data_IF_500925232690
#
_entry.id   IF_500925232690
#
_cell.length_a   1.000
_cell.length_b   1.000
_cell.length_c   1.000
_cell.angle_alpha   90.00
_cell.angle_beta   90.00
_cell.angle_gamma   90.00
#
_symmetry.space_group_name_H-M   'P 1'
#
loop_
_entity.id
_entity.type
_entity.pdbx_description
1 polymer ?
#
# COMPACT_ATOMS: atom_id res chain seq x y z
N UNK A 1 25.10 -61.47 17.85
CA UNK A 1 25.18 -61.63 19.52
C UNK A 1 24.83 -60.28 19.97
N UNK A 2 23.76 -60.75 19.63
CA UNK A 2 22.54 -60.85 21.16
C UNK A 2 22.87 -60.55 22.23
N UNK A 3 22.46 -59.54 23.31
CA UNK A 3 21.03 -59.34 23.87
C UNK A 3 21.98 -59.06 25.92
N UNK A 4 21.40 -58.49 26.56
CA UNK A 4 19.97 -57.85 26.92
C UNK A 4 20.08 -57.20 28.28
N UNK A 5 19.06 -56.54 28.49
CA UNK A 5 17.87 -56.33 28.46
C UNK A 5 17.01 -55.20 29.34
N UNK A 6 15.75 -54.64 29.66
CA UNK A 6 15.02 -54.26 30.24
C UNK A 6 15.13 -52.48 30.13
N UNK A 7 13.51 -52.01 30.54
CA UNK A 7 12.51 -51.95 30.87
C UNK A 7 11.55 -51.64 31.33
N UNK A 8 11.00 -50.09 31.30
CA UNK A 8 9.78 -49.76 32.27
C UNK A 8 8.98 -49.23 31.07
N UNK A 9 7.42 -49.74 31.20
CA UNK A 9 6.71 -49.01 30.69
C UNK A 9 5.78 -48.60 31.71
N UNK A 10 4.85 -47.81 31.65
CA UNK A 10 4.28 -47.47 32.82
C UNK A 10 2.58 -47.70 31.90
N UNK A 11 1.85 -48.40 32.40
CA UNK A 11 -0.02 -48.59 32.48
C UNK A 11 -0.43 -47.64 32.52
N UNK A 12 -1.18 -46.63 31.63
CA UNK A 12 -2.55 -46.14 32.57
C UNK A 12 -3.82 -46.77 32.24
N UNK A 13 -4.49 -46.86 33.08
CA UNK A 13 -6.01 -48.22 33.08
C UNK A 13 -7.27 -47.89 32.85
N UNK A 14 -7.58 -47.96 31.73
CA UNK A 14 -9.26 -47.87 31.04
C UNK A 14 -10.08 -47.81 32.21
N UNK A 15 -10.97 -47.06 31.74
CA UNK A 15 -11.82 -47.07 32.54
C UNK A 15 -13.42 -46.82 31.89
N UNK A 16 -14.40 -47.36 31.62
CA UNK A 16 -15.46 -47.21 30.87
C UNK A 16 -16.51 -45.99 31.14
N UNK A 17 -17.28 -45.20 30.84
CA UNK A 17 -18.72 -44.53 30.89
C UNK A 17 -19.28 -44.55 29.72
N UNK A 18 -20.45 -44.32 29.54
CA UNK A 18 -21.08 -44.81 28.03
C UNK A 18 -21.38 -43.01 27.76
N UNK A 19 -21.91 -43.07 26.16
CA UNK A 19 -21.61 -41.84 25.22
C UNK A 19 -23.01 -40.80 25.72
N UNK A 20 -22.49 -39.31 25.31
CA UNK A 20 -23.67 -38.48 24.88
C UNK A 20 -23.20 -38.18 23.51
N UNK A 21 -24.84 -38.31 22.50
CA UNK A 21 -24.48 -38.00 21.09
C UNK A 21 -24.95 -36.38 20.73
N UNK A 22 -24.08 -36.24 20.00
CA UNK A 22 -24.26 -34.90 19.03
C UNK A 22 -24.30 -34.99 17.99
N UNK A 23 -26.06 -34.46 17.93
CA UNK A 23 -26.62 -34.55 16.86
C UNK A 23 -27.43 -32.89 16.50
N UNK A 24 -26.98 -32.49 15.85
CA UNK A 24 -27.92 -32.26 14.71
C UNK A 24 -28.36 -30.10 14.80
N UNK A 25 -27.96 -29.87 13.37
CA UNK A 25 -29.29 -28.65 12.77
C UNK A 25 -28.75 -27.05 12.64
N UNK A 26 -27.75 -26.69 11.84
CA UNK A 26 -27.75 -25.74 11.48
C UNK A 26 -29.76 -25.38 10.85
N UNK A 27 -30.21 -23.91 10.52
CA UNK A 27 -30.66 -23.51 10.26
C UNK A 27 -30.33 -22.60 9.00
N UNK A 28 -29.98 -22.20 7.77
CA UNK A 28 -29.77 -21.43 6.82
C UNK A 28 -30.97 -20.37 6.75
N UNK A 29 -31.04 -18.96 6.82
CA UNK A 29 -31.99 -18.30 5.82
C UNK A 29 -31.11 -16.81 5.70
N UNK A 30 -31.07 -16.20 4.60
CA UNK A 30 -30.91 -15.05 3.71
C UNK A 30 -32.05 -14.17 3.96
N UNK A 31 -32.01 -12.36 4.08
CA UNK A 31 -32.83 -11.92 3.77
C UNK A 31 -32.23 -10.87 3.80
N UNK A 32 -31.63 -10.34 2.43
CA UNK A 32 -31.52 -8.89 2.05
C UNK A 32 -32.61 -7.62 1.81
N UNK A 33 -32.81 -6.28 2.92
CA UNK A 33 -33.54 -5.81 2.39
C UNK A 33 -33.19 -4.18 2.58
N UNK A 34 -33.40 -3.44 1.77
CA UNK A 34 -32.94 -1.97 1.22
C UNK A 34 -33.69 -1.25 2.49
N UNK A 35 -32.69 -0.35 2.91
CA UNK A 35 -32.80 0.83 3.82
C UNK A 35 -32.38 2.28 3.27
N UNK A 36 -33.79 2.19 2.42
CA UNK A 36 -34.23 3.73 1.94
C UNK A 36 -34.90 4.75 3.07
N UNK A 37 -34.65 4.80 4.25
CA UNK A 37 -35.31 6.01 5.12
C UNK A 37 -34.22 6.57 6.04
N UNK A 38 -34.19 7.86 6.43
CA UNK A 38 -33.31 8.26 7.40
C UNK A 38 -33.61 7.80 8.85
N UNK A 39 -32.37 7.78 9.73
CA UNK A 39 -32.01 6.80 10.86
C UNK A 39 -32.62 7.52 12.37
N UNK A 40 -33.75 8.67 11.97
CA UNK A 40 -34.03 9.58 12.63
C UNK A 40 -35.58 8.77 13.44
N UNK A 41 -36.30 8.03 12.40
CA UNK A 41 -37.88 7.56 12.50
C UNK A 41 -37.61 6.05 13.14
N UNK A 42 -37.02 5.53 13.90
CA UNK A 42 -36.73 4.16 14.46
C UNK A 42 -37.33 4.05 15.77
N UNK A 43 -38.92 3.91 16.65
CA UNK A 43 -38.73 4.13 17.78
C UNK A 43 -38.17 3.23 18.81
N UNK A 44 -37.57 3.36 20.06
CA UNK A 44 -36.79 2.77 20.97
C UNK A 44 -37.41 1.14 21.12
N UNK A 45 -36.94 0.04 20.83
CA UNK A 45 -36.95 -1.08 21.60
C UNK A 45 -35.79 -1.35 22.50
N UNK A 46 -36.15 -1.42 23.84
CA UNK A 46 -35.50 -2.33 24.88
C UNK A 46 -35.33 -3.75 23.94
N UNK A 47 -33.42 -4.03 23.88
CA UNK A 47 -33.12 -5.17 24.02
C UNK A 47 -33.19 -6.08 25.74
N UNK A 48 -33.40 -7.06 25.69
CA UNK A 48 -33.82 -7.27 27.25
C UNK A 48 -33.01 -8.66 26.74
N UNK A 49 -31.87 -8.43 27.65
CA UNK A 49 -30.86 -10.00 27.55
C UNK A 49 -30.97 -10.63 29.04
N UNK A 50 -31.35 -11.76 29.02
CA UNK A 50 -31.82 -12.71 30.15
C UNK A 50 -30.40 -13.30 30.27
N UNK A 51 -29.64 -13.36 31.52
CA UNK A 51 -28.86 -13.99 31.72
C UNK A 51 -29.68 -15.30 32.75
N UNK A 52 -29.37 -16.56 32.26
CA UNK A 52 -29.96 -18.19 33.25
C UNK A 52 -29.37 -18.36 34.55
N UNK A 53 -28.37 -17.64 34.86
CA UNK A 53 -27.86 -18.54 36.12
C UNK A 53 -28.08 -17.79 37.52
N UNK A 54 -28.80 -16.52 37.26
CA UNK A 54 -28.91 -15.39 38.70
C UNK A 54 -30.31 -14.26 38.25
N UNK A 55 -31.37 -14.34 38.88
CA UNK A 55 -33.08 -13.95 38.14
C UNK A 55 -32.89 -12.30 38.68
N UNK A 56 -31.34 -11.46 37.96
CA UNK A 56 -31.33 -10.00 38.60
C UNK A 56 -31.64 -9.21 36.80
N UNK A 57 -32.65 -8.71 36.73
CA UNK A 57 -32.80 -7.76 35.81
C UNK A 57 -31.50 -6.73 35.85
N UNK A 58 -30.97 -6.22 34.81
CA UNK A 58 -30.22 -5.37 34.77
C UNK A 58 -31.25 -4.25 33.88
N UNK A 59 -31.29 -3.52 34.07
CA UNK A 59 -32.27 -2.59 33.20
C UNK A 59 -30.87 -1.52 32.72
N UNK A 60 -30.56 -1.74 31.04
CA UNK A 60 -29.73 0.00 30.79
C UNK A 60 -30.39 0.75 30.38
N UNK A 61 -30.56 1.64 31.12
CA UNK A 61 -31.39 2.67 30.54
C UNK A 61 -30.40 3.72 29.75
N UNK A 62 -30.70 3.37 28.76
CA UNK A 62 -29.77 4.88 27.25
C UNK A 62 -30.64 5.90 28.23
N UNK A 63 -29.89 6.90 28.59
CA UNK A 63 -30.11 8.03 28.96
C UNK A 63 -30.24 9.21 27.25
N UNK A 64 -31.58 9.47 27.10
CA UNK A 64 -31.34 10.39 25.81
C UNK A 64 -30.64 11.36 25.98
N UNK A 65 -29.39 11.73 26.34
CA UNK A 65 -28.72 12.97 26.14
C UNK A 65 -29.56 14.05 24.63
N UNK A 66 -29.73 14.91 25.59
CA UNK A 66 -30.51 16.07 24.12
C UNK A 66 -28.98 16.69 23.42
N UNK A 67 -28.58 15.47 22.14
CA UNK A 67 -27.50 16.11 21.82
C UNK A 67 -27.85 17.89 21.12
N UNK A 68 -27.72 19.08 21.57
CA UNK A 68 -27.47 20.03 21.05
C UNK A 68 -26.53 20.27 20.11
N UNK A 69 -26.64 20.60 19.21
CA UNK A 69 -25.45 20.81 18.15
C UNK A 69 -24.52 21.52 18.54
N UNK A 70 -23.42 21.27 19.43
CA UNK A 70 -22.75 22.83 19.65
C UNK A 70 -21.58 23.14 18.82
N UNK A 71 -21.75 24.14 18.09
CA UNK A 71 -20.75 24.93 16.96
C UNK A 71 -21.14 24.07 15.72
N UNK A 72 -20.27 24.57 14.68
CA UNK A 72 -19.86 24.42 13.27
C UNK A 72 -18.37 23.61 13.86
N UNK A 73 -18.43 22.10 13.45
CA UNK A 73 -16.86 21.90 13.79
C UNK A 73 -15.78 22.60 12.76
N UNK A 74 -15.20 23.46 12.84
CA UNK A 74 -13.86 24.55 12.20
C UNK A 74 -13.23 23.25 12.05
N UNK A 75 -12.98 22.79 10.88
CA UNK A 75 -11.98 22.59 9.91
C UNK A 75 -10.65 23.22 10.58
N UNK A 76 -10.17 22.31 10.79
CA UNK A 76 -8.38 23.11 11.76
C UNK A 76 -8.02 23.52 9.75
N UNK A 77 -7.54 24.55 9.58
CA UNK A 77 -7.02 25.26 8.45
C UNK A 77 -5.28 24.41 8.34
N UNK A 78 -5.42 24.20 6.66
CA UNK A 78 -4.43 23.10 6.00
C UNK A 78 -3.32 24.25 6.67
N UNK A 79 -2.34 23.10 6.76
CA UNK A 79 -0.98 23.45 6.92
C UNK A 79 -0.67 24.03 5.64
N UNK A 80 -0.62 25.49 6.06
CA UNK A 80 0.21 26.24 4.65
C UNK A 80 1.82 25.67 4.67
N UNK A 81 2.27 24.98 3.91
CA UNK A 81 3.62 24.81 3.56
C UNK A 81 4.23 25.59 2.89
N UNK A 82 3.96 26.96 2.57
CA UNK A 82 4.68 28.16 2.38
C UNK A 82 6.14 28.60 2.72
N UNK A 83 7.57 28.56 2.24
CA UNK A 83 8.79 28.51 2.48
C UNK A 83 9.16 27.66 3.71
N UNK A 84 8.70 27.53 4.88
CA UNK A 84 8.79 26.21 5.73
C UNK A 84 9.08 24.89 5.64
N UNK A 85 8.40 24.13 4.95
CA UNK A 85 8.38 23.02 4.80
C UNK A 85 8.66 22.21 3.79
N UNK A 86 9.64 21.46 3.81
CA UNK A 86 10.57 20.56 3.32
C UNK A 86 9.70 19.35 3.21
N UNK A 87 10.61 18.57 1.71
CA UNK A 87 9.60 17.19 1.86
C UNK A 87 10.65 16.49 0.80
N UNK A 88 11.03 15.28 0.93
CA UNK A 88 11.60 14.45 0.18
C UNK A 88 10.47 13.40 -0.48
N UNK A 89 10.87 13.43 -2.08
CA UNK A 89 10.11 12.41 -2.98
C UNK A 89 11.19 11.47 -3.77
N UNK A 90 10.92 10.29 -3.25
CA UNK A 90 11.70 9.10 -4.02
C UNK A 90 11.54 8.94 -5.50
N UNK A 91 12.18 8.45 -6.43
CA UNK A 91 11.72 8.02 -7.68
C UNK A 91 11.52 9.49 -8.90
N UNK A 92 12.10 10.41 -8.45
CA UNK A 92 11.53 11.54 -9.66
C UNK A 92 12.31 11.82 -10.91
N UNK A 93 12.83 10.83 -11.37
CA UNK A 93 13.64 10.95 -12.64
C UNK A 93 12.09 11.14 -13.62
N UNK A 94 11.03 10.41 -13.34
CA UNK A 94 9.92 10.66 -14.05
C UNK A 94 8.62 10.57 -13.57
N UNK A 95 7.37 10.13 -13.95
CA UNK A 95 6.22 10.17 -13.64
C UNK A 95 5.59 10.31 -12.68
N UNK A 96 5.06 9.96 -11.78
CA UNK A 96 4.38 10.35 -10.49
C UNK A 96 5.38 11.25 -9.86
N UNK A 97 6.87 10.31 -9.40
CA UNK A 97 7.58 11.55 -8.16
C UNK A 97 8.28 12.97 -9.15
N UNK A 98 7.90 12.92 -10.49
CA UNK A 98 8.55 13.88 -11.19
C UNK A 98 7.45 14.95 -11.02
N UNK A 99 6.73 14.49 -11.06
CA UNK A 99 4.94 15.26 -11.59
C UNK A 99 4.46 15.77 -10.21
N UNK A 100 4.77 15.41 -8.82
CA UNK A 100 4.87 15.41 -7.86
C UNK A 100 6.06 16.91 -6.92
N UNK A 101 7.33 16.49 -7.68
CA UNK A 101 8.16 17.51 -7.25
C UNK A 101 7.80 18.79 -8.21
N UNK A 102 7.71 19.10 -8.98
CA UNK A 102 6.83 20.01 -9.73
C UNK A 102 5.74 20.63 -9.35
N UNK A 103 4.91 20.09 -8.24
CA UNK A 103 3.55 20.14 -7.93
C UNK A 103 3.83 21.33 -6.19
N UNK A 104 4.54 20.31 -6.06
CA UNK A 104 4.84 20.30 -4.59
C UNK A 104 5.86 21.88 -4.43
N UNK A 105 6.41 21.96 -5.33
CA UNK A 105 7.70 23.29 -5.62
C UNK A 105 6.49 24.28 -5.82
N UNK A 106 5.33 24.34 -6.65
CA UNK A 106 4.54 25.65 -7.10
C UNK A 106 3.77 26.05 -6.50
N UNK A 107 3.45 24.52 -5.24
CA UNK A 107 2.53 24.91 -3.75
C UNK A 107 3.59 25.41 -2.74
N UNK A 108 4.88 25.94 -2.86
CA UNK A 108 6.00 26.36 -2.16
C UNK A 108 6.42 25.58 -1.44
N UNK A 109 6.46 24.94 -1.02
CA UNK A 109 6.99 23.41 -0.37
C UNK A 109 8.88 23.41 -0.41
N UNK A 110 9.89 23.02 -0.21
CA UNK A 110 11.18 23.01 -0.49
C UNK A 110 11.26 21.50 -0.58
N UNK A 111 12.03 21.19 -1.80
CA UNK A 111 11.62 20.06 -2.54
C UNK A 111 12.75 19.27 -3.12
N UNK A 112 13.23 18.32 -2.28
CA UNK A 112 14.34 17.10 -2.18
C UNK A 112 13.38 16.06 -3.40
N UNK A 113 14.43 16.13 -4.65
CA UNK A 113 13.96 15.28 -5.71
C UNK A 113 15.02 14.22 -5.47
N UNK A 114 14.80 12.77 -5.21
CA UNK A 114 15.61 11.74 -4.93
C UNK A 114 15.38 11.17 -5.98
N UNK A 115 16.58 11.17 -7.20
CA UNK A 115 16.45 10.32 -8.83
C UNK A 115 17.33 9.81 -8.37
N UNK A 116 17.06 8.30 -9.40
CA UNK A 116 18.13 7.32 -9.55
C UNK A 116 19.08 7.49 -10.92
N UNK A 117 18.80 8.60 -11.37
CA UNK A 117 19.79 8.70 -12.75
C UNK A 117 20.44 10.49 -12.52
N UNK A 118 20.21 10.92 -11.29
CA UNK A 118 20.99 12.46 -11.19
C UNK A 118 22.35 12.28 -11.56
N UNK A 119 23.06 11.47 -11.16
CA UNK A 119 24.76 11.42 -11.45
C UNK A 119 24.75 11.02 -12.89
N UNK A 120 23.93 10.66 -13.69
CA UNK A 120 23.83 10.55 -15.43
C UNK A 120 23.30 11.64 -16.08
N UNK A 121 22.58 12.44 -16.08
CA UNK A 121 21.83 13.83 -16.44
C UNK A 121 20.31 13.23 -17.16
N UNK A 122 19.97 12.54 -16.48
CA UNK A 122 18.62 12.08 -17.34
C UNK A 122 17.90 13.27 -17.36
N UNK A 123 16.63 13.28 -18.80
CA UNK A 123 16.09 14.25 -19.35
C UNK A 123 15.32 14.91 -17.94
N UNK A 124 14.28 13.91 -17.45
CA UNK A 124 13.55 14.33 -16.21
C UNK A 124 14.51 14.98 -15.04
N UNK A 125 15.50 15.13 -14.67
CA UNK A 125 16.59 15.49 -13.90
C UNK A 125 17.14 16.70 -14.58
N UNK A 126 17.11 16.61 -16.09
CA UNK A 126 17.69 18.22 -16.04
C UNK A 126 16.45 18.82 -16.41
N UNK A 127 15.50 18.36 -16.62
CA UNK A 127 14.06 19.45 -16.85
C UNK A 127 13.97 19.86 -14.80
N UNK A 128 13.75 19.28 -14.36
CA UNK A 128 13.88 19.48 -13.01
C UNK A 128 14.50 20.55 -12.06
N UNK A 129 16.30 20.37 -12.75
CA UNK A 129 17.41 21.26 -12.42
C UNK A 129 16.93 22.71 -13.14
N UNK A 130 16.32 22.89 -14.66
CA UNK A 130 16.33 23.55 -14.94
C UNK A 130 15.24 24.79 -14.45
N UNK A 131 14.58 24.73 -13.60
CA UNK A 131 13.58 25.49 -12.81
C UNK A 131 14.52 26.40 -11.85
N UNK A 132 15.85 26.40 -11.94
CA UNK A 132 16.76 26.88 -11.35
C UNK A 132 16.39 27.97 -9.93
N UNK A 133 15.65 26.96 -8.97
CA UNK A 133 15.23 27.53 -8.09
C UNK A 133 15.59 27.04 -6.31
N UNK A 134 16.04 27.87 -5.62
CA UNK A 134 16.40 27.24 -4.22
C UNK A 134 15.80 26.37 -3.64
N UNK A 135 13.94 26.31 -3.60
CA UNK A 135 13.10 25.81 -3.55
C UNK A 135 13.11 24.24 -3.76
N UNK A 136 13.79 24.11 -4.91
CA UNK A 136 13.74 22.32 -5.23
C UNK A 136 15.47 22.05 -5.90
N UNK A 137 16.09 20.89 -5.46
CA UNK A 137 17.26 20.67 -5.15
C UNK A 137 16.97 18.99 -5.76
N UNK A 138 17.71 18.52 -7.35
CA UNK A 138 17.31 17.13 -6.95
C UNK A 138 18.87 16.41 -6.32
N UNK A 139 18.36 15.24 -5.65
CA UNK A 139 19.14 14.56 -5.12
C UNK A 139 19.85 13.18 -5.52
N UNK A 140 20.66 12.44 -6.28
CA UNK A 140 21.10 10.90 -6.25
C UNK A 140 20.37 9.97 -5.10
N UNK A 141 19.84 9.39 -5.31
CA UNK A 141 19.37 8.44 -4.63
C UNK A 141 18.65 6.91 -5.32
N UNK A 142 19.46 5.96 -5.07
CA UNK A 142 18.87 4.93 -5.09
C UNK A 142 18.84 3.91 -4.33
N UNK A 143 17.40 3.78 -3.50
CA UNK A 143 16.49 3.47 -2.73
C UNK A 143 17.19 1.90 -2.09
N UNK A 144 17.69 1.41 -3.21
CA UNK A 144 18.38 -0.39 -2.85
C UNK A 144 19.70 0.09 -2.17
N UNK A 145 20.69 1.34 -2.52
CA UNK A 145 22.01 1.16 -1.86
C UNK A 145 21.90 2.06 -0.57
N UNK A 146 22.09 1.22 1.10
CA UNK A 146 22.30 1.97 2.23
C UNK A 146 23.02 2.87 2.03
N UNK A 147 23.83 3.19 0.98
CA UNK A 147 25.21 4.51 1.59
C UNK A 147 24.74 5.66 0.80
N UNK A 148 23.27 5.53 -0.81
CA UNK A 148 22.84 6.40 -1.66
C UNK A 148 21.82 7.00 -0.70
N UNK A 149 21.27 6.37 0.42
CA UNK A 149 20.31 6.09 1.30
C UNK A 149 21.24 7.05 2.62
N UNK A 150 22.07 7.21 2.79
CA UNK A 150 22.50 7.74 4.16
C UNK A 150 23.41 8.87 3.26
N UNK A 151 23.98 8.96 2.38
CA UNK A 151 24.23 10.31 1.93
C UNK A 151 22.90 11.51 1.27
N UNK A 152 21.75 11.03 0.94
CA UNK A 152 20.62 11.22 1.26
C UNK A 152 20.01 12.13 2.45
N UNK A 153 20.58 11.60 3.30
CA UNK A 153 19.55 11.59 4.48
C UNK A 153 21.07 12.95 5.46
N UNK A 154 22.15 12.98 4.96
CA UNK A 154 23.26 14.07 5.08
C UNK A 154 22.70 14.90 4.76
N UNK A 155 22.65 15.49 3.00
CA UNK A 155 22.16 16.24 2.03
C UNK A 155 21.16 16.92 2.49
N UNK A 156 20.20 15.93 2.93
CA UNK A 156 18.71 17.03 2.95
C UNK A 156 18.87 17.38 4.46
N UNK A 157 19.50 16.80 5.67
CA UNK A 157 19.43 17.09 6.58
C UNK A 157 20.71 19.00 6.73
N UNK A 158 21.60 18.59 5.98
CA UNK A 158 22.53 20.01 5.88
C UNK A 158 21.83 21.04 4.93
N UNK A 159 21.02 20.57 4.29
CA UNK A 159 20.19 21.77 3.55
C UNK A 159 18.84 22.12 4.20
N UNK A 160 18.43 21.83 5.63
CA UNK A 160 17.68 22.42 6.22
C UNK A 160 18.50 23.41 7.06
N UNK A 161 17.28 25.16 6.91
CA UNK A 161 17.49 26.05 7.55
C UNK A 161 17.83 25.69 9.26
N UNK A 162 17.15 24.97 9.94
CA UNK A 162 17.16 24.26 11.36
C UNK A 162 16.60 22.77 11.05
N UNK A 163 18.22 21.85 11.38
CA UNK A 163 17.95 20.64 11.31
C UNK A 163 17.25 20.24 12.47
N UNK A 164 16.69 20.71 12.98
CA UNK A 164 16.05 20.16 14.66
C UNK A 164 14.69 20.76 14.65
N UNK A 165 14.06 21.47 13.34
CA UNK A 165 12.74 21.31 12.93
C UNK A 165 12.45 20.04 12.11
N UNK A 166 13.39 19.35 11.80
CA UNK A 166 13.74 18.45 11.05
C UNK A 166 12.66 18.10 9.42
N UNK A 167 12.62 17.40 8.67
CA UNK A 167 12.01 16.91 7.64
C UNK A 167 10.82 17.18 7.98
N UNK A 168 9.89 17.80 6.96
CA UNK A 168 8.49 17.59 7.31
C UNK A 168 7.38 16.70 6.36
N UNK A 169 8.11 15.56 5.30
CA UNK A 169 7.66 15.13 4.50
C UNK A 169 8.43 13.88 3.58
N UNK A 170 8.44 12.83 3.91
CA UNK A 170 8.46 11.30 2.95
C UNK A 170 7.91 11.09 1.89
N UNK A 171 7.99 10.87 0.94
CA UNK A 171 7.08 10.32 -0.37
C UNK A 171 7.66 9.32 -0.56
N UNK A 172 7.59 7.95 -0.26
CA UNK A 172 8.44 7.06 -1.14
C UNK A 172 7.32 6.12 -2.11
N UNK A 173 7.70 6.80 -3.33
CA UNK A 173 6.87 6.83 -4.72
C UNK A 173 7.78 5.71 -5.79
N UNK A 174 9.43 6.06 -5.27
CA UNK A 174 10.17 5.08 -5.93
C UNK A 174 9.81 3.56 -6.40
N UNK A 175 9.84 3.07 -7.35
CA UNK A 175 9.71 1.66 -7.59
C UNK A 175 9.36 1.32 -8.95
N UNK A 176 9.34 0.05 -9.29
CA UNK A 176 9.45 -0.56 -10.48
C UNK A 176 8.29 -2.00 -10.67
N UNK A 177 8.23 -2.37 -11.64
CA UNK A 177 6.70 -3.02 -12.35
C UNK A 177 7.53 -4.31 -13.23
N UNK A 178 6.96 -5.76 -13.00
CA UNK A 178 7.15 -6.75 -14.13
C UNK A 178 5.86 -7.40 -14.28
N UNK A 179 5.66 -8.48 -15.14
CA UNK A 179 4.45 -8.99 -15.30
C UNK A 179 4.95 -10.11 -15.80
N UNK A 180 3.94 -11.77 -15.40
CA UNK A 180 4.27 -12.75 -15.67
C UNK A 180 4.00 -13.60 -14.63
N UNK A 181 3.12 -14.89 -15.21
CA UNK A 181 2.64 -15.70 -14.50
C UNK A 181 3.21 -16.25 -13.80
N UNK A 182 3.25 -17.38 -12.07
CA UNK A 182 4.23 -17.35 -10.93
C UNK A 182 5.04 -18.39 -11.31
N UNK A 183 4.84 -19.47 -12.41
CA UNK A 183 5.96 -20.11 -12.90
C UNK A 183 6.82 -19.83 -14.05
N UNK A 184 6.12 -18.41 -14.59
CA UNK A 184 7.43 -17.60 -15.69
C UNK A 184 8.12 -16.87 -14.83
N UNK A 185 8.36 -16.53 -13.67
CA UNK A 185 8.81 -15.44 -13.13
C UNK A 185 10.01 -16.16 -12.35
N UNK A 186 11.00 -16.00 -12.33
CA UNK A 186 12.35 -16.58 -11.50
C UNK A 186 12.39 -15.55 -10.12
N UNK A 187 12.78 -16.60 -8.88
CA UNK A 187 13.27 -16.18 -7.99
C UNK A 187 13.92 -14.76 -7.36
N UNK A 188 15.06 -14.60 -8.43
CA UNK A 188 15.59 -13.66 -9.03
C UNK A 188 14.70 -12.16 -9.44
N UNK A 189 13.43 -12.38 -10.27
CA UNK A 189 13.28 -11.60 -10.44
C UNK A 189 12.19 -10.82 -9.34
N UNK A 190 11.43 -11.74 -8.26
CA UNK A 190 10.86 -11.35 -7.35
C UNK A 190 11.88 -10.79 -6.13
N UNK A 191 13.21 -11.01 -6.40
CA UNK A 191 13.79 -10.22 -5.17
C UNK A 191 14.37 -9.19 -5.88
N UNK A 192 14.45 -8.94 -7.37
CA UNK A 192 14.69 -7.29 -7.66
C UNK A 192 13.74 -6.23 -7.47
N UNK A 193 12.31 -7.32 -7.71
CA UNK A 193 10.74 -6.27 -7.10
C UNK A 193 11.01 -5.31 -5.85
N UNK A 194 10.88 -6.82 -5.20
CA UNK A 194 11.05 -6.41 -3.59
C UNK A 194 12.08 -5.81 -3.11
N UNK A 195 13.40 -5.81 -3.61
CA UNK A 195 14.52 -4.84 -3.50
C UNK A 195 14.29 -3.21 -3.56
N UNK A 196 14.06 -3.12 -4.84
CA UNK A 196 12.71 -1.47 -5.18
C UNK A 196 11.88 -1.37 -4.14
N UNK A 197 10.69 -2.05 -4.47
CA UNK A 197 9.61 -1.33 -3.98
C UNK A 197 9.40 -1.78 -2.20
N UNK A 198 9.57 -2.91 -1.68
CA UNK A 198 9.69 -2.99 -0.41
C UNK A 198 10.63 -2.34 0.60
N UNK A 199 11.78 -3.29 0.03
CA UNK A 199 13.39 -3.07 1.18
C UNK A 199 13.83 -1.59 0.56
N UNK A 200 13.80 -1.03 -0.64
CA UNK A 200 13.90 0.51 -0.36
C UNK A 200 12.73 1.20 -0.01
N UNK A 201 12.14 1.07 0.24
CA UNK A 201 10.56 1.85 1.13
C UNK A 201 11.04 1.76 2.52
N UNK A 202 10.98 0.44 2.84
CA UNK A 202 11.65 0.28 4.53
C UNK A 202 12.85 1.23 4.80
N UNK A 203 13.82 0.70 4.19
CA UNK A 203 15.53 1.28 4.33
C UNK A 203 15.06 2.93 4.38
N UNK A 204 15.05 3.65 3.31
CA UNK A 204 14.50 4.69 3.06
C UNK A 204 13.90 5.70 4.33
N UNK A 205 12.83 5.07 4.38
CA UNK A 205 11.97 5.11 5.60
C UNK A 205 12.76 5.29 7.47
N UNK A 206 13.73 4.35 7.36
CA UNK A 206 13.80 3.95 8.24
C UNK A 206 15.15 5.44 8.86
N UNK A 207 15.83 4.88 7.94
CA UNK A 207 16.89 6.41 7.86
C UNK A 207 16.44 7.89 8.08
N UNK A 208 14.97 8.10 7.76
CA UNK A 208 14.14 9.36 7.30
C UNK A 208 13.61 9.62 8.52
N UNK A 209 13.29 8.74 9.45
CA UNK A 209 12.33 8.42 10.59
C UNK A 209 13.45 9.53 11.73
N UNK A 210 14.42 9.80 11.80
CA UNK A 210 14.77 10.62 13.20
C UNK A 210 14.15 12.29 13.12
N UNK A 211 14.66 12.63 11.14
CA UNK A 211 13.89 13.78 11.07
C UNK A 211 12.52 14.45 11.08
N UNK A 212 12.05 12.91 10.12
CA UNK A 212 10.40 13.05 10.41
C UNK A 212 9.71 13.68 11.53
N UNK A 213 10.64 12.83 12.54
CA UNK A 213 9.71 12.60 13.95
C UNK A 213 10.22 14.16 14.85
N UNK A 214 11.10 14.43 15.10
CA UNK A 214 11.59 16.13 15.14
C UNK A 214 10.30 16.94 14.81
N UNK A 215 10.41 16.87 13.03
CA UNK A 215 9.09 17.77 12.29
C UNK A 215 7.93 17.50 13.16
N UNK A 216 7.38 16.40 13.50
CA UNK A 216 5.83 15.73 13.58
C UNK A 216 5.34 15.72 12.37
N UNK A 217 6.64 15.20 11.63
CA UNK A 217 6.43 14.92 10.05
C UNK A 217 5.30 14.44 9.55
N UNK A 218 4.93 13.53 8.10
CA UNK A 218 4.29 13.00 7.53
C UNK A 218 5.34 12.14 6.57
N UNK A 219 4.53 10.63 6.68
CA UNK A 219 4.88 9.72 5.27
C UNK A 219 4.10 9.36 4.30
N UNK A 220 4.32 9.28 3.47
CA UNK A 220 3.31 9.27 2.31
C UNK A 220 3.76 8.04 1.17
N UNK A 221 3.01 6.61 1.50
CA UNK A 221 3.80 5.44 0.67
C UNK A 221 3.06 5.20 -0.08
N UNK A 222 3.67 5.47 -1.32
CA UNK A 222 2.46 4.98 -3.16
C UNK A 222 2.71 3.19 -2.85
N UNK A 223 1.53 2.97 -2.59
CA UNK A 223 1.23 1.65 -2.88
C UNK A 223 0.48 1.19 -4.07
N UNK A 224 -0.56 0.43 -4.51
CA UNK A 224 -1.43 0.56 -5.36
C UNK A 224 -2.70 -0.32 -5.01
N UNK A 225 -3.90 -0.37 -5.90
CA UNK A 225 -4.68 -1.22 -5.71
C UNK A 225 -4.45 -2.61 -5.48
N UNK A 226 -3.02 -2.90 -5.94
CA UNK A 226 -2.66 -4.57 -6.20
C UNK A 226 -1.67 -4.45 -4.75
N UNK A 227 -1.62 -4.00 -3.80
CA UNK A 227 -1.55 -4.28 -2.75
C UNK A 227 -2.44 -4.43 -1.84
N UNK A 228 -3.92 -4.65 -2.21
CA UNK A 228 -5.02 -4.78 -1.09
C UNK A 228 -5.76 -6.13 -2.13
N UNK A 229 -5.19 -6.54 -3.52
CA UNK A 229 -6.14 -7.40 -4.31
C UNK A 229 -4.85 -7.86 -5.03
N UNK A 230 -4.81 -9.04 -5.31
CA UNK A 230 -4.45 -9.54 -6.19
C UNK A 230 -4.58 -10.10 -7.88
N UNK A 231 -3.81 -10.20 -8.88
CA UNK A 231 -4.43 -10.21 -10.39
C UNK A 231 -3.38 -11.03 -10.81
N UNK A 232 -3.94 -12.11 -11.28
CA UNK A 232 -2.74 -13.24 -12.70
C UNK A 232 -1.90 -12.39 -13.22
N UNK A 233 -0.70 -13.09 -13.48
CA UNK A 233 0.61 -12.57 -14.05
C UNK A 233 1.27 -11.08 -13.65
N UNK A 234 0.92 -10.82 -11.98
CA UNK A 234 1.32 -10.09 -11.51
C UNK A 234 2.15 -9.83 -10.22
N UNK A 235 1.86 -11.53 -10.01
CA UNK A 235 2.01 -11.64 -8.28
C UNK A 235 3.90 -11.02 -7.77
N UNK A 236 4.93 -10.94 -8.62
CA UNK A 236 5.93 -10.43 -8.10
C UNK A 236 5.83 -9.00 -7.30
N UNK A 237 4.91 -8.20 -8.27
CA UNK A 237 4.52 -6.88 -7.86
C UNK A 237 4.11 -6.90 -6.61
N UNK A 238 2.68 -7.57 -6.64
CA UNK A 238 1.36 -7.82 -5.69
C UNK A 238 2.26 -7.83 -4.11
N UNK A 239 3.01 -8.73 -4.21
CA UNK A 239 3.41 -9.27 -2.80
C UNK A 239 4.61 -7.98 -2.48
N UNK A 240 5.12 -7.18 -3.17
CA UNK A 240 5.37 -6.02 -2.64
C UNK A 240 4.69 -4.88 -1.91
N UNK A 241 3.71 -4.88 -3.16
CA UNK A 241 2.63 -3.81 -2.44
C UNK A 241 1.82 -3.96 -1.19
N UNK A 242 1.29 -5.34 -0.95
CA UNK A 242 1.13 -5.78 0.25
C UNK A 242 2.22 -5.56 1.24
N UNK A 243 3.22 -5.93 1.08
CA UNK A 243 4.41 -5.37 1.89
C UNK A 243 4.35 -3.80 2.73
N UNK A 244 4.45 -3.15 1.34
CA UNK A 244 3.91 -1.93 1.92
C UNK A 244 2.77 -1.55 2.57
N UNK A 245 1.87 -2.11 2.08
CA UNK A 245 0.59 -1.91 3.00
C UNK A 245 0.71 -2.00 4.79
N UNK A 246 1.24 -3.50 4.61
CA UNK A 246 1.24 -4.11 6.30
C UNK A 246 2.58 -3.11 6.66
N UNK A 247 3.48 -2.75 6.22
CA UNK A 247 4.85 -1.78 6.99
C UNK A 247 3.50 -0.49 6.97
N UNK A 248 3.51 0.12 6.37
CA UNK A 248 2.65 1.38 6.62
C UNK A 248 1.60 1.15 7.73
N UNK A 249 0.78 0.46 7.99
CA UNK A 249 -0.06 0.12 9.28
C UNK A 249 1.06 0.02 10.39
N UNK A 250 1.85 -0.78 10.37
CA UNK A 250 2.61 -1.08 11.65
C UNK A 250 3.83 0.39 12.32
N UNK A 251 4.11 1.41 10.83
CA UNK A 251 4.57 2.27 11.10
C UNK A 251 3.83 3.81 11.44
N UNK A 252 2.48 2.99 11.12
CA UNK A 252 1.38 4.21 11.64
C UNK A 252 0.93 4.06 12.99
N UNK A 253 1.24 3.16 13.89
CA UNK A 253 0.82 2.74 15.05
C UNK A 253 2.15 3.20 15.88
N UNK A 254 3.40 2.72 15.35
CA UNK A 254 4.47 3.11 16.17
C UNK A 254 4.93 4.53 16.33
N UNK A 255 4.57 5.51 15.00
CA UNK A 255 4.38 6.77 15.09
C UNK A 255 3.28 7.27 15.83
N UNK A 256 2.40 7.00 16.06
CA UNK A 256 1.45 7.57 16.46
C UNK A 256 1.60 8.55 17.66
N UNK A 257 2.47 8.40 18.72
CA UNK A 257 2.42 8.85 20.07
C UNK A 257 3.59 10.01 19.54
N UNK A 258 4.18 10.16 18.64
CA UNK A 258 5.49 10.46 18.16
C UNK A 258 5.26 11.88 17.59
N UNK A 259 3.77 11.98 17.13
CA UNK A 259 2.99 12.91 16.43
C UNK A 259 3.29 12.95 14.66
N UNK A 260 3.70 11.58 14.13
CA UNK A 260 4.24 11.88 12.70
C UNK A 260 2.64 11.23 12.18
N UNK A 261 2.48 11.65 11.03
CA UNK A 261 1.43 11.02 10.41
C UNK A 261 1.45 10.19 9.28
N UNK A 262 1.34 8.76 9.11
CA UNK A 262 1.43 8.34 7.98
C UNK A 262 0.28 8.05 7.53
N UNK A 263 0.07 7.82 5.98
CA UNK A 263 -0.82 7.58 4.79
C UNK A 263 -0.45 6.73 3.68
N UNK A 264 -1.32 6.19 3.30
CA UNK A 264 -0.74 5.01 2.00
C UNK A 264 -2.09 5.84 1.08
N UNK A 265 -1.21 5.91 -0.32
CA UNK A 265 -1.87 6.12 -1.27
C UNK A 265 -1.58 4.83 -2.06
N UNK A 266 -3.11 4.35 -2.56
CA UNK A 266 -3.24 3.39 -3.63
C UNK A 266 -3.65 3.53 -5.16
N UNK A 267 -2.87 3.90 -5.90
CA UNK A 267 -3.42 3.99 -7.46
C UNK A 267 -3.92 3.11 -7.92
N UNK A 268 -4.75 2.99 -8.90
CA UNK A 268 -5.76 2.14 -9.71
C UNK A 268 -4.18 2.10 -11.05
N UNK A 269 -5.59 1.98 -11.93
CA UNK A 269 -4.85 2.06 -13.20
C UNK A 269 -4.01 3.31 -13.98
N UNK A 270 -2.88 3.70 -13.55
CA UNK A 270 -2.08 5.13 -14.39
C UNK A 270 -1.14 3.99 -15.01
N UNK A 271 -1.11 2.62 -15.88
CA UNK A 271 -0.28 2.48 -17.07
C UNK A 271 0.37 3.38 -17.77
N UNK A 272 -0.47 4.05 -18.47
CA UNK A 272 -0.39 4.95 -19.38
C UNK A 272 0.16 6.46 -19.10
N UNK A 273 0.44 6.77 -18.04
CA UNK A 273 1.14 8.21 -17.20
C UNK A 273 2.49 7.46 -17.08
N UNK A 274 2.70 6.41 -16.44
CA UNK A 274 3.95 6.24 -15.71
C UNK A 274 4.95 5.26 -16.69
N UNK A 275 6.15 5.50 -16.62
CA UNK A 275 7.37 4.98 -17.41
C UNK A 275 8.00 3.58 -16.95
N UNK A 276 6.68 3.02 -15.87
CA UNK A 276 6.44 2.00 -15.23
C UNK A 276 6.70 0.72 -16.18
N UNK A 277 6.64 0.95 -17.41
CA UNK A 277 6.15 -0.27 -18.55
C UNK A 277 6.56 0.71 -19.87
N UNK A 278 7.66 0.57 -21.09
CA UNK A 278 7.67 0.59 -22.19
C UNK A 278 7.61 -0.43 -23.23
N UNK A 279 6.66 -0.46 -24.68
CA UNK A 279 7.14 -1.53 -24.98
C UNK A 279 8.17 -2.12 -25.66
N UNK A 280 9.11 -1.51 -25.01
CA UNK A 280 10.63 -2.04 -25.67
C UNK A 280 11.35 -2.57 -24.34
N UNK A 281 10.61 -2.38 -23.02
CA UNK A 281 10.74 -3.02 -21.59
C UNK A 281 9.99 -4.36 -21.37
N UNK A 282 8.51 -4.13 -22.17
CA UNK A 282 8.24 -5.22 -22.14
C UNK A 282 8.22 -6.26 -23.21
N UNK A 283 9.33 -6.25 -24.53
CA UNK A 283 9.40 -6.91 -25.09
C UNK A 283 11.12 -7.25 -24.92
N UNK A 284 11.20 -6.53 -24.17
CA UNK A 284 12.95 -7.04 -23.02
C UNK A 284 12.53 -8.07 -22.21
N UNK A 285 11.17 -7.83 -21.20
CA UNK A 285 10.78 -8.58 -20.42
C UNK A 285 10.65 -10.03 -20.85
N UNK A 286 9.51 -9.69 -21.94
CA UNK A 286 9.20 -11.40 -22.41
C UNK A 286 9.95 -12.04 -22.60
N UNK A 287 10.85 -11.17 -23.69
CA UNK A 287 12.16 -12.51 -24.36
C UNK A 287 13.03 -12.73 -22.85
N UNK A 288 13.50 -12.23 -22.22
CA UNK A 288 13.88 -12.82 -20.55
C UNK A 288 13.13 -13.94 -20.10
N UNK A 289 12.02 -13.68 -20.03
CA UNK A 289 11.08 -14.56 -19.37
C UNK A 289 11.16 -15.96 -20.28
N UNK A 290 10.74 -16.16 -21.74
CA UNK A 290 10.91 -17.23 -22.38
C UNK A 290 12.82 -17.71 -22.18
N UNK A 291 13.27 -17.08 -22.47
CA UNK A 291 14.52 -17.83 -22.18
C UNK A 291 15.23 -18.25 -20.87
N UNK A 292 14.24 -17.69 -19.77
CA UNK A 292 14.92 -18.01 -18.32
C UNK A 292 14.23 -19.30 -17.93
N UNK A 293 12.54 -19.68 -18.68
CA UNK A 293 11.64 -20.29 -18.71
C UNK A 293 12.29 -22.00 -18.71
N UNK A 294 12.21 -22.76 -17.12
CA UNK A 294 12.60 -24.54 -17.47
C UNK A 294 11.97 -25.02 -18.89
N UNK A 295 12.22 -26.47 -18.87
CA UNK A 295 11.96 -26.81 -20.30
C UNK A 295 10.76 -27.25 -19.61
N UNK A 296 10.24 -27.97 -18.83
CA UNK A 296 9.16 -28.81 -18.16
C UNK A 296 7.75 -27.67 -18.32
N UNK A 297 8.10 -26.11 -17.80
CA UNK A 297 7.15 -25.22 -18.11
C UNK A 297 6.84 -25.05 -19.05
N UNK A 298 8.07 -24.65 -20.27
CA UNK A 298 7.75 -24.67 -21.51
C UNK A 298 7.26 -25.38 -22.62
N UNK A 299 7.43 -26.66 -21.91
CA UNK A 299 6.40 -27.79 -22.52
C UNK A 299 5.41 -28.01 -22.22
N UNK A 300 4.73 -27.51 -21.20
CA UNK A 300 3.47 -28.09 -20.53
C UNK A 300 2.43 -27.02 -21.15
N UNK A 301 2.83 -25.53 -20.85
CA UNK A 301 2.19 -24.25 -21.57
C UNK A 301 2.44 -24.34 -23.04
N UNK A 302 3.63 -24.04 -23.37
CA UNK A 302 3.73 -24.32 -24.82
C UNK A 302 3.63 -22.57 -25.40
N UNK A 303 4.76 -22.43 -26.48
CA UNK A 303 4.81 -21.05 -26.61
C UNK A 303 3.85 -20.28 -26.98
N UNK A 304 2.83 -20.77 -27.66
CA UNK A 304 1.30 -19.86 -28.16
C UNK A 304 0.68 -19.64 -26.76
N UNK A 305 0.66 -20.18 -25.69
CA UNK A 305 0.10 -20.02 -24.42
C UNK A 305 0.96 -18.55 -23.94
N UNK A 306 2.14 -18.90 -23.80
CA UNK A 306 2.93 -17.74 -23.60
C UNK A 306 3.07 -16.19 -24.36
N UNK A 307 2.78 -16.47 -25.84
CA UNK A 307 2.40 -15.20 -26.62
C UNK A 307 0.90 -14.50 -26.25
N UNK A 308 0.03 -15.23 -26.15
CA UNK A 308 -1.03 -14.88 -25.59
C UNK A 308 -1.07 -14.14 -24.18
N UNK A 309 -0.56 -14.65 -23.53
CA UNK A 309 0.07 -13.78 -22.57
C UNK A 309 0.18 -12.48 -22.59
N UNK A 310 1.51 -12.81 -23.37
CA UNK A 310 2.17 -10.92 -23.55
C UNK A 310 1.34 -10.14 -24.30
N UNK A 311 0.46 -10.67 -25.10
CA UNK A 311 -0.32 -10.06 -26.21
C UNK A 311 -1.47 -9.35 -25.60
N UNK A 312 -1.86 -9.87 -24.46
CA UNK A 312 -3.07 -9.10 -23.43
C UNK A 312 -2.38 -8.51 -22.26
N UNK A 313 -0.84 -9.00 -22.22
CA UNK A 313 -0.32 -7.70 -20.78
C UNK A 313 0.25 -5.92 -21.81
N UNK A 314 0.43 -6.77 -23.34
CA UNK A 314 0.74 -5.22 -23.99
C UNK A 314 -0.15 -4.71 -24.21
N UNK A 315 -1.36 -5.12 -24.40
CA UNK A 315 -3.00 -4.54 -24.18
C UNK A 315 -3.64 -3.76 -23.20
N UNK A 316 -3.24 -4.25 -22.17
CA UNK A 316 -2.93 -3.62 -20.33
C UNK A 316 -2.40 -2.03 -20.20
N UNK A 317 -0.97 -2.41 -21.09
CA UNK A 317 -0.36 -1.05 -20.74
C UNK A 317 -0.86 0.15 -21.74
N UNK A 318 -1.74 -0.06 -22.36
CA UNK A 318 -2.46 0.70 -23.58
C UNK A 318 -3.94 1.62 -22.54
N UNK A 319 -4.09 0.69 -21.46
CA UNK A 319 -5.35 1.02 -20.98
C UNK A 319 -5.26 1.68 -19.95
N UNK A 320 -4.73 2.33 -19.23
CA UNK A 320 -4.79 3.14 -18.02
C UNK A 320 -4.79 4.70 -18.29
N UNK A 321 -5.27 5.32 -17.24
CA UNK A 321 -5.66 6.76 -16.99
C UNK A 321 -3.75 7.30 -17.29
N UNK A 322 -3.92 8.18 -18.46
CA UNK A 322 -2.73 9.51 -18.56
C UNK A 322 -2.82 10.78 -17.79
N UNK A 323 -4.08 10.91 -16.95
CA UNK A 323 -4.12 11.98 -16.08
C UNK A 323 -3.63 11.79 -14.82
N UNK A 324 -2.65 12.07 -14.21
CA UNK A 324 -1.65 11.98 -13.06
C UNK A 324 -2.30 13.11 -11.78
N UNK A 325 -3.22 14.05 -11.96
CA UNK A 325 -3.98 14.69 -11.06
C UNK A 325 -4.28 14.20 -9.45
N UNK A 326 -5.57 13.12 -9.63
CA UNK A 326 -5.74 12.57 -8.83
C UNK A 326 -4.99 11.86 -7.91
N UNK A 327 -3.81 11.26 -7.72
CA UNK A 327 -2.56 10.70 -7.14
C UNK A 327 -1.67 12.05 -6.74
N UNK A 328 -1.48 13.09 -7.38
CA UNK A 328 -1.03 14.57 -7.03
C UNK A 328 -1.52 14.72 -6.10
N UNK A 329 -3.17 14.88 -6.00
CA UNK A 329 -3.90 15.90 -5.09
C UNK A 329 -4.38 14.74 -3.76
N UNK A 330 -4.07 13.33 -3.87
CA UNK A 330 -4.23 12.74 -2.77
C UNK A 330 -3.13 12.42 -2.11
N UNK A 331 -1.66 12.74 -2.68
CA UNK A 331 -0.37 13.08 -1.96
C UNK A 331 -0.51 14.33 -1.43
N UNK A 332 -0.60 15.48 -2.16
CA UNK A 332 -0.74 16.92 -1.45
C UNK A 332 -1.46 17.40 -0.18
N UNK A 333 -2.89 16.52 -0.46
CA UNK A 333 -4.17 16.62 0.99
C UNK A 333 -3.18 15.53 1.75
N UNK A 334 -2.88 14.42 1.92
CA UNK A 334 -1.95 14.00 2.69
C UNK A 334 -0.72 14.45 3.36
N UNK A 335 0.01 15.50 2.95
CA UNK A 335 1.31 16.52 3.73
C UNK A 335 0.13 17.81 4.18
N UNK A 336 -0.70 18.69 3.51
CA UNK A 336 -1.27 19.90 3.74
C UNK A 336 -2.36 19.59 4.71
N UNK A 337 -3.15 18.41 5.10
CA UNK A 337 -4.42 17.90 6.18
C UNK A 337 -3.70 18.81 7.32
N UNK A 338 -4.74 19.02 8.15
CA UNK A 338 -4.77 18.54 9.49
C UNK A 338 -4.60 17.25 10.36
N UNK A 339 -5.67 16.83 9.51
CA UNK A 339 -6.16 15.43 9.77
C UNK A 339 -6.27 14.57 8.61
N UNK A 340 -5.59 14.02 7.98
CA UNK A 340 -5.09 13.23 6.69
C UNK A 340 -5.55 11.91 6.71
N UNK A 341 -6.42 11.70 5.83
CA UNK A 341 -6.83 9.41 5.78
C UNK A 341 -5.35 9.06 5.58
N UNK A 342 -5.85 7.62 6.62
CA UNK A 342 -4.74 6.65 6.20
C UNK A 342 -4.60 6.12 5.18
N UNK A 343 -5.60 5.97 4.34
CA UNK A 343 -5.54 5.57 3.01
C UNK A 343 -6.39 6.75 1.86
N UNK A 344 -6.06 6.65 0.85
CA UNK A 344 -6.04 7.24 -0.29
C UNK A 344 -6.74 6.65 -1.48
N UNK A 345 -7.38 6.91 -2.38
CA UNK A 345 -8.01 5.39 -3.36
C UNK A 345 -7.94 6.47 -4.59
N UNK A 346 -6.97 7.21 -5.18
CA UNK A 346 -6.78 8.31 -6.44
C UNK A 346 -6.80 6.49 -7.78
N UNK A 347 -8.23 6.31 -8.20
CA UNK A 347 -8.56 5.26 -8.98
C UNK A 347 -10.15 5.74 -9.64
N UNK A 348 -10.33 5.36 -10.86
CA UNK A 348 -11.42 5.44 -11.08
C UNK A 348 -12.88 4.83 -10.30
N UNK A 349 -13.78 4.51 -10.43
CA UNK A 349 -15.33 4.24 -9.71
C UNK A 349 -14.96 2.33 -9.93
N UNK A 350 -14.95 1.90 -11.34
CA UNK A 350 -14.51 0.91 -12.16
C UNK A 350 -13.70 -0.35 -11.05
N UNK A 351 -12.38 0.46 -10.86
CA UNK A 351 -11.48 -0.11 -10.17
C UNK A 351 -11.60 -0.02 -8.51
N UNK A 352 -12.42 1.05 -8.00
CA UNK A 352 -12.50 0.87 -6.97
C UNK A 352 -13.49 0.15 -6.49
N UNK A 353 -14.56 -0.07 -7.18
CA UNK A 353 -15.40 -1.29 -7.51
C UNK A 353 -14.88 -2.74 -7.41
N UNK A 354 -14.27 -2.98 -8.08
CA UNK A 354 -13.35 -4.72 -8.40
C UNK A 354 -12.59 -4.41 -7.15
N UNK A 355 -11.58 -3.64 -7.11
CA UNK A 355 -11.41 -3.92 -5.41
C UNK A 355 -12.14 -4.13 -4.48
N UNK A 356 -12.82 -3.57 -3.98
CA UNK A 356 -14.22 -3.83 -2.95
C UNK A 356 -14.28 -4.92 -3.04
N UNK A 357 -14.90 -5.35 -4.33
CA UNK A 357 -15.39 -6.99 -4.44
C UNK A 357 -14.27 -7.54 -4.30
N UNK A 358 -13.32 -7.70 -4.73
CA UNK A 358 -11.99 -8.76 -4.13
C UNK A 358 -11.47 -8.75 -3.03
N UNK A 359 -11.82 -7.45 -2.02
CA UNK A 359 -11.06 -7.82 -0.56
C UNK A 359 -12.58 -7.89 0.15
N UNK A 360 -13.53 -7.73 0.08
CA UNK A 360 -15.00 -8.16 0.80
C UNK A 360 -15.86 -9.72 0.23
N UNK A 361 -15.95 -9.86 -0.30
CA UNK A 361 -16.71 -10.71 -0.85
C UNK A 361 -15.91 -12.49 -0.59
N UNK A 362 -16.56 -13.39 -0.23
CA UNK A 362 -15.96 -14.66 0.24
C UNK A 362 -14.89 -14.82 -1.27
N UNK A 363 -13.80 -15.47 -1.24
CA UNK A 363 -12.83 -15.92 -2.25
C UNK A 363 -13.61 -16.78 -3.63
N UNK A 364 -14.38 -17.54 -3.20
CA UNK A 364 -15.04 -18.49 -4.18
C UNK A 364 -16.38 -17.40 -4.88
N UNK A 365 -16.66 -16.29 -4.83
CA UNK A 365 -17.24 -15.10 -5.59
C UNK A 365 -16.43 -14.35 -6.10
N UNK A 366 -15.37 -13.96 -5.36
CA UNK A 366 -14.11 -13.16 -6.33
C UNK A 366 -13.52 -13.78 -7.44
N UNK A 367 -13.27 -15.29 -7.31
CA UNK A 367 -12.64 -16.20 -8.21
C UNK A 367 -13.41 -16.27 -8.89
N UNK A 368 -14.62 -16.50 -9.40
CA UNK A 368 -16.00 -16.89 -9.96
C UNK A 368 -16.14 -15.70 -11.01
N UNK A 369 -15.58 -14.75 -10.17
CA UNK A 369 -16.00 -13.18 -11.28
C UNK A 369 -15.07 -12.89 -11.95
N UNK A 370 -13.55 -13.35 -11.14
CA UNK A 370 -12.48 -12.85 -12.11
C UNK A 370 -11.52 -14.07 -13.34
N UNK A 371 -12.10 -15.07 -12.89
CA UNK A 371 -11.25 -16.58 -13.33
C UNK A 371 -12.63 -17.13 -14.53
N UNK A 372 -13.92 -16.64 -14.58
CA UNK A 372 -15.03 -16.94 -15.29
C UNK A 372 -15.49 -15.67 -15.61
#
# INVERSE_FOLDING_TARGET
MHCSGAGRRTRLACGRGPPEEVDHLLPTMMLAARLSRPLSQLPGRTLSVCDRKNGTRHSLLFCSASWTPKGHRAYASEVNPAGSKAVLITGCDSGFGFSLAKHLHSKGFIVFAGCLLKDKGDDGVKELDSLNSEHLRTVQLNVCSPEQVEKAVETVRSSLKDPEKGLWGLINNAGISTFGEVEFTTMETYKEVAEVNLWGTVRTTKSFLPLLRRAKGRVVNISSMLGRMANPARSPYCITKFGVEAFSDCLRYEMYPLGVKVSVVEPGNFIAATSLYSPERIQAIAAKMWDELPEVVRKDYGRKYFDEKIAKMETYCNSGSTDTSPVIDAVTHALTAATPYTRYHPMDYYWWLRMQIMTHLPGAVSDMIYIH
#
